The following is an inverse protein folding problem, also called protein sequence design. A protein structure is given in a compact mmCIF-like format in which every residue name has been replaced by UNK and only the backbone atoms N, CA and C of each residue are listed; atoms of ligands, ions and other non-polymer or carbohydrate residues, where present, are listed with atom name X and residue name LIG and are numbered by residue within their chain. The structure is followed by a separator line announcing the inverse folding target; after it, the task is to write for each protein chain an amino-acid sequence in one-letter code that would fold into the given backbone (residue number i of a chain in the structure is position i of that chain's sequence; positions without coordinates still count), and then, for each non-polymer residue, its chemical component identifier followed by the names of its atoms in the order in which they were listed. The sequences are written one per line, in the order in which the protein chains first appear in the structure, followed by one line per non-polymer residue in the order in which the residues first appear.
data_IF_053428410921
#
_entry.id   IF_053428410921
#
_cell.length_a   1.000
_cell.length_b   1.000
_cell.length_c   1.000
_cell.angle_alpha   90.00
_cell.angle_beta   90.00
_cell.angle_gamma   90.00
#
_symmetry.space_group_name_H-M   'P 1'
#
loop_
_entity.id
_entity.type
_entity.pdbx_description
1 polymer ?
#
# COMPACT_ATOMS: atom_id res chain seq x y z
N UNK A 1 -3.39 -24.51 -12.07
CA UNK A 1 -4.61 -24.01 -10.94
C UNK A 1 -3.79 -23.15 -9.97
N UNK A 2 -3.11 -23.86 -8.75
CA UNK A 2 -2.68 -22.98 -7.82
C UNK A 2 -1.14 -22.06 -8.34
N UNK A 3 -1.14 -22.30 -9.26
CA UNK A 3 0.10 -21.35 -10.00
C UNK A 3 -0.50 -19.92 -10.50
N UNK A 4 -1.75 -19.73 -10.79
CA UNK A 4 -2.35 -18.84 -11.79
C UNK A 4 -3.16 -17.55 -10.04
N UNK A 5 -2.57 -18.39 -9.08
CA UNK A 5 -3.42 -18.00 -7.84
C UNK A 5 -2.27 -16.62 -6.88
N UNK A 6 -1.16 -17.69 -7.31
CA UNK A 6 0.15 -16.79 -6.80
C UNK A 6 0.71 -15.61 -7.56
N UNK A 7 0.03 -15.24 -8.70
CA UNK A 7 0.75 -14.15 -8.97
C UNK A 7 -0.53 -13.20 -8.55
N UNK A 8 -1.26 -13.19 -8.09
CA UNK A 8 -2.20 -12.19 -7.43
C UNK A 8 -1.28 -12.17 -6.32
N UNK A 9 -1.15 -13.38 -5.45
CA UNK A 9 -0.20 -13.25 -4.18
C UNK A 9 1.19 -12.59 -3.87
N UNK A 10 1.96 -11.90 -4.94
CA UNK A 10 2.75 -11.44 -4.64
C UNK A 10 2.97 -10.47 -2.72
N UNK A 11 3.81 -10.27 -2.28
CA UNK A 11 4.22 -9.37 -1.12
C UNK A 11 5.16 -8.94 -1.27
N UNK A 12 4.67 -7.20 -1.28
CA UNK A 12 6.06 -6.62 -0.97
C UNK A 12 6.16 -5.82 -0.16
N UNK A 13 7.38 -5.75 0.69
CA UNK A 13 8.03 -5.59 1.58
C UNK A 13 8.08 -3.97 1.57
N UNK A 14 8.30 -3.35 2.70
CA UNK A 14 8.26 -1.35 2.57
C UNK A 14 8.91 -0.54 2.12
N UNK A 15 10.45 -1.78 1.82
CA UNK A 15 11.10 -0.77 0.83
C UNK A 15 10.92 -0.95 -0.74
N UNK A 16 10.17 -2.03 -0.91
CA UNK A 16 9.72 -1.84 -2.05
C UNK A 16 8.54 -1.49 -2.78
N UNK A 17 7.34 -0.91 -1.16
CA UNK A 17 6.39 -0.37 -1.23
C UNK A 17 6.98 1.34 -1.79
N UNK A 18 8.08 1.62 -1.27
CA UNK A 18 8.40 2.81 -1.33
C UNK A 18 8.88 3.21 -2.28
N UNK A 19 9.85 2.27 -3.30
CA UNK A 19 10.05 2.26 -4.43
C UNK A 19 9.00 2.05 -5.37
N UNK A 20 7.80 1.58 -5.16
CA UNK A 20 6.92 1.73 -6.22
C UNK A 20 5.79 2.79 -6.33
N UNK A 21 5.72 3.12 -4.87
CA UNK A 21 5.16 4.54 -5.15
C UNK A 21 5.72 6.06 -5.07
N UNK A 22 7.06 5.55 -4.73
CA UNK A 22 7.72 7.55 -4.36
C UNK A 22 7.20 7.44 -3.25
N UNK A 23 6.72 6.62 -2.04
CA UNK A 23 6.39 7.38 -1.13
C UNK A 23 7.14 7.20 -0.10
N UNK A 24 7.77 8.34 1.12
CA UNK A 24 9.04 7.76 2.32
C UNK A 24 7.96 7.06 3.40
N UNK A 25 8.89 6.25 3.81
CA UNK A 25 8.51 5.51 5.40
C UNK A 25 7.33 6.22 5.64
N UNK A 26 7.78 7.50 6.70
CA UNK A 26 6.73 8.07 6.89
C UNK A 26 5.33 8.42 6.28
N UNK A 27 5.58 8.53 5.13
CA UNK A 27 4.17 8.65 4.87
C UNK A 27 3.32 7.64 4.64
N UNK A 28 3.91 6.72 4.03
CA UNK A 28 3.16 5.22 4.02
C UNK A 28 2.79 4.86 5.00
N UNK A 29 3.28 5.36 6.34
CA UNK A 29 2.87 4.45 7.86
C UNK A 29 1.65 5.70 8.36
N UNK A 30 2.05 7.01 7.69
CA UNK A 30 0.91 8.47 8.03
C UNK A 30 -0.50 7.82 7.07
N UNK A 31 -0.34 7.16 6.25
CA UNK A 31 -1.69 6.78 5.92
C UNK A 31 -2.57 5.77 6.16
N UNK A 32 -1.33 4.98 7.32
CA UNK A 32 -2.13 4.20 7.83
C UNK A 32 -2.90 4.00 8.94
N UNK A 33 -2.47 5.21 9.73
CA UNK A 33 -3.04 5.58 11.04
C UNK A 33 -3.66 7.02 11.22
N UNK A 34 -4.92 7.46 11.68
CA UNK A 34 -5.55 8.44 12.18
C UNK A 34 -4.90 9.11 13.21
N UNK A 35 -4.20 10.81 12.59
CA UNK A 35 -3.25 11.14 13.10
C UNK A 35 -4.49 12.80 13.41
N UNK A 36 -4.58 12.86 14.52
CA UNK A 36 -5.35 14.12 14.81
C UNK A 36 -5.08 15.49 15.05
N UNK A 37 -3.57 15.29 14.59
CA UNK A 37 -2.86 16.55 14.18
C UNK A 37 -2.99 16.98 12.48
N UNK A 38 -2.77 15.67 12.28
CA UNK A 38 -2.97 15.49 10.39
C UNK A 38 -3.96 14.64 10.23
N UNK A 39 -5.03 14.99 9.92
CA UNK A 39 -6.19 14.39 9.63
C UNK A 39 -5.78 13.74 8.27
N UNK A 40 -5.14 14.93 7.27
CA UNK A 40 -5.41 14.75 6.07
C UNK A 40 -4.63 13.54 5.53
N UNK A 41 -3.45 13.28 6.49
CA UNK A 41 -2.45 12.23 5.67
C UNK A 41 -2.80 11.21 5.73
N UNK A 42 -3.56 10.94 6.83
CA UNK A 42 -4.83 9.10 6.84
C UNK A 42 -5.44 9.11 5.48
N UNK A 43 -5.21 7.93 4.57
CA UNK A 43 -5.98 7.19 4.14
C UNK A 43 -6.41 6.08 4.14
N UNK A 44 -7.74 5.98 4.45
CA UNK A 44 -8.54 4.40 4.49
C UNK A 44 -8.37 3.99 3.34
N UNK A 45 -8.09 4.29 1.64
CA UNK A 45 -8.25 3.26 1.04
C UNK A 45 -6.93 2.80 0.63
N UNK A 46 -5.77 3.49 1.43
CA UNK A 46 -4.32 2.97 1.06
C UNK A 46 -4.32 1.30 1.56
N UNK A 47 -3.88 0.48 1.11
CA UNK A 47 -3.68 -1.23 1.41
C UNK A 47 -3.15 -1.27 2.64
N UNK A 48 -3.75 -1.68 3.81
CA UNK A 48 -2.74 -2.04 5.02
C UNK A 48 -2.44 -3.46 4.75
N UNK A 49 -1.06 -3.43 5.82
CA UNK A 49 -0.35 -4.62 5.27
C UNK A 49 -0.46 -6.22 6.07
N UNK A 50 -0.21 -7.05 5.43
CA UNK A 50 -0.63 -8.36 6.37
C UNK A 50 0.69 -8.95 6.77
N UNK A 51 0.53 -9.68 8.21
CA UNK A 51 1.47 -10.47 8.71
C UNK A 51 1.99 -11.58 8.07
N UNK A 52 3.29 -11.79 7.93
CA UNK A 52 3.69 -12.60 6.98
C UNK A 52 4.91 -13.60 8.21
N UNK A 53 4.74 -13.06 8.84
CA UNK A 53 5.31 -13.89 10.28
C UNK A 53 5.64 -13.39 11.70
N UNK A 54 6.38 -13.32 12.33
CA UNK A 54 6.59 -12.89 13.63
C UNK A 54 6.37 -11.85 13.77
N UNK A 55 7.48 -11.02 12.98
CA UNK A 55 7.84 -9.52 12.88
C UNK A 55 7.83 -8.90 11.92
N UNK A 56 6.91 -9.74 10.82
CA UNK A 56 7.50 -9.46 9.22
C UNK A 56 5.93 -8.74 8.58
N UNK A 57 5.91 -7.84 8.14
CA UNK A 57 4.59 -7.63 7.43
C UNK A 57 5.03 -6.77 5.68
N UNK A 58 4.10 -7.21 5.57
CA UNK A 58 4.60 -7.27 3.73
C UNK A 58 2.72 -6.80 3.62
N UNK A 59 3.04 -5.94 1.73
CA UNK A 59 1.82 -5.59 1.45
C UNK A 59 1.59 -6.58 0.08
N UNK A 60 -0.02 -6.41 -0.03
CA UNK A 60 -0.35 -7.12 -1.22
C UNK A 60 -0.01 -6.50 -2.59
N UNK A 61 0.49 -6.68 -3.78
CA UNK A 61 1.16 -6.33 -4.96
C UNK A 61 0.17 -5.76 -5.80
N UNK A 62 -1.43 -6.83 -5.65
CA UNK A 62 -2.44 -6.15 -6.17
C UNK A 62 -3.18 -4.78 -5.82
N UNK A 63 -3.25 -5.26 -4.11
CA UNK A 63 -3.74 -3.96 -3.79
C UNK A 63 -3.03 -2.64 -3.82
N UNK A 64 -1.47 -3.10 -3.90
CA UNK A 64 -0.92 -1.72 -4.19
C UNK A 64 -0.96 -1.37 -5.55
N UNK A 65 -1.31 -1.80 -6.41
CA UNK A 65 -1.50 -1.49 -7.78
C UNK A 65 -2.98 -1.04 -7.96
N UNK A 66 -3.98 -1.35 -7.79
CA UNK A 66 -5.01 -0.88 -7.69
C UNK A 66 -5.13 0.65 -7.37
N UNK A 67 -4.71 0.79 -5.72
CA UNK A 67 -4.47 1.83 -5.16
C UNK A 67 -3.67 2.65 -6.29
N UNK A 68 -2.63 2.81 -6.46
CA UNK A 68 -1.96 3.74 -7.76
C UNK A 68 -2.58 3.56 -8.56
N UNK A 69 -3.31 3.02 -9.15
CA UNK A 69 -4.33 2.76 -10.29
C UNK A 69 -5.61 4.50 -10.00
N UNK A 70 -6.50 4.39 -8.61
CA UNK A 70 -6.98 5.25 -8.70
C UNK A 70 -6.70 6.49 -8.46
N UNK A 71 -5.32 6.38 -7.73
CA UNK A 71 -4.89 7.51 -7.26
C UNK A 71 -4.61 8.49 -8.64
N UNK A 72 -3.67 7.50 -9.86
CA UNK A 72 -3.68 8.21 -11.24
C UNK A 72 -4.80 9.08 -11.93
N UNK A 73 -5.70 7.90 -11.87
CA UNK A 73 -7.29 8.21 -12.37
C UNK A 73 -7.52 9.80 -11.66
N UNK A 74 -7.87 9.91 -10.30
CA UNK A 74 -8.20 10.67 -9.60
C UNK A 74 -7.37 11.64 -9.98
N UNK A 75 -6.15 12.22 -10.28
CA UNK A 75 -5.63 13.26 -10.77
C UNK A 75 -5.97 13.38 -12.22
N UNK A 76 -6.13 12.51 -13.10
CA UNK A 76 -6.26 12.72 -14.19
C UNK A 76 -7.39 13.55 -14.52
N UNK A 77 -8.81 13.55 -13.42
CA UNK A 77 -10.07 14.01 -13.61
C UNK A 77 -10.20 15.11 -13.12
N UNK A 78 -8.94 15.60 -12.34
CA UNK A 78 -9.07 16.75 -12.11
C UNK A 78 -8.15 17.90 -13.00
#
# INVERSE_FOLDING_TARGET
MAAQINHALTILRRKQVEARTGLSRSTIYAKLRRNPKRPSDYDPTFPVPVSIGAKAVGWIESELDAWLTAQIQKSRKA
#
